data_IF_984123889498
#
_entry.id   IF_984123889498
#
_cell.length_a   1.000
_cell.length_b   1.000
_cell.length_c   1.000
_cell.angle_alpha   90.00
_cell.angle_beta   90.00
_cell.angle_gamma   90.00
#
_symmetry.space_group_name_H-M   'P 1'
#
loop_
_entity.id
_entity.type
_entity.pdbx_description
1 polymer ?
#
# COMPACT_ATOMS: atom_id res chain seq x y z
N UNK A 1 13.37 -20.90 -11.96
CA UNK A 1 12.28 -20.22 -11.51
C UNK A 1 13.08 -18.71 -12.39
N UNK A 2 11.66 -17.99 -11.77
CA UNK A 2 11.65 -16.93 -12.55
C UNK A 2 12.24 -15.54 -11.43
N UNK A 3 14.04 -15.65 -11.51
CA UNK A 3 14.60 -14.35 -10.76
C UNK A 3 13.76 -12.79 -10.53
N UNK A 4 13.70 -12.73 -9.48
CA UNK A 4 13.70 -10.88 -8.69
C UNK A 4 11.90 -10.96 -8.90
N UNK A 5 11.19 -11.57 -8.79
CA UNK A 5 9.54 -11.52 -9.14
C UNK A 5 8.74 -10.88 -7.57
N UNK A 6 8.57 -9.79 -7.81
CA UNK A 6 7.99 -9.11 -6.81
C UNK A 6 6.37 -9.35 -6.60
N UNK A 7 6.41 -9.20 -5.58
CA UNK A 7 4.83 -9.25 -5.32
C UNK A 7 3.98 -10.67 -5.81
N UNK A 8 2.55 -10.87 -4.19
CA UNK A 8 2.12 -12.28 -4.93
C UNK A 8 0.92 -11.70 -5.65
N UNK A 9 0.64 -13.22 -6.63
CA UNK A 9 -0.42 -12.56 -7.45
C UNK A 9 -2.15 -13.06 -6.98
N UNK A 10 -2.12 -13.52 -5.96
CA UNK A 10 -3.44 -14.72 -4.88
C UNK A 10 -4.36 -14.91 -5.66
N UNK A 11 -4.13 -15.15 -7.25
CA UNK A 11 -4.93 -16.11 -8.14
C UNK A 11 -5.98 -14.65 -8.80
N UNK A 12 -5.61 -13.42 -9.02
CA UNK A 12 -6.68 -12.49 -9.29
C UNK A 12 -6.39 -10.92 -10.11
N UNK A 13 -6.81 -10.82 -11.13
CA UNK A 13 -6.05 -9.74 -12.01
C UNK A 13 -5.74 -8.89 -11.36
N UNK A 14 -5.06 -8.07 -11.88
CA UNK A 14 -4.09 -7.00 -11.31
C UNK A 14 -5.21 -5.82 -10.50
N UNK A 15 -6.09 -5.77 -11.21
CA UNK A 15 -7.13 -4.27 -10.22
C UNK A 15 -7.85 -4.85 -9.45
N UNK A 16 -8.08 -5.91 -9.35
CA UNK A 16 -9.09 -6.58 -8.18
C UNK A 16 -7.79 -7.16 -6.69
N UNK A 17 -6.57 -7.17 -7.21
CA UNK A 17 -5.70 -6.74 -6.61
C UNK A 17 -5.17 -5.57 -5.92
N UNK A 18 -4.93 -4.64 -6.70
CA UNK A 18 -5.06 -2.95 -6.41
C UNK A 18 -6.24 -2.46 -4.81
N UNK A 19 -7.34 -3.20 -5.47
CA UNK A 19 -8.37 -2.84 -4.85
C UNK A 19 -8.04 -3.43 -3.16
N UNK A 20 -8.33 -4.92 -3.19
CA UNK A 20 -7.56 -5.57 -1.88
C UNK A 20 -6.70 -5.30 -1.12
N UNK A 21 -5.58 -4.98 -1.71
CA UNK A 21 -4.67 -3.90 -1.02
C UNK A 21 -5.09 -2.85 -0.12
N UNK A 22 -5.81 -2.07 -0.83
CA UNK A 22 -6.51 -1.05 -1.00
C UNK A 22 -7.00 -0.43 0.46
N UNK A 23 -8.38 -1.90 0.10
CA UNK A 23 -9.04 -1.87 1.47
C UNK A 23 -8.79 -2.69 2.58
N UNK A 24 -7.94 -3.44 2.69
CA UNK A 24 -7.31 -3.96 3.77
C UNK A 24 -6.17 -3.12 4.17
N UNK A 25 -5.64 -1.99 3.57
CA UNK A 25 -4.75 -0.97 4.61
C UNK A 25 -5.39 0.10 4.71
N UNK A 26 -6.72 0.63 4.15
CA UNK A 26 -7.70 1.48 4.98
C UNK A 26 -7.99 1.29 6.40
N UNK A 27 -8.67 -0.65 6.28
CA UNK A 27 -8.51 -1.01 7.72
C UNK A 27 -8.14 -1.38 8.65
N UNK A 28 -6.86 -1.16 8.26
CA UNK A 28 -5.76 -1.48 9.21
C UNK A 28 -5.08 -0.14 9.99
N UNK A 29 -5.52 1.18 8.68
CA UNK A 29 -5.42 2.41 9.42
C UNK A 29 -6.52 2.94 10.50
N UNK A 30 -7.90 2.81 9.80
CA UNK A 30 -8.85 3.15 10.85
C UNK A 30 -8.96 1.81 12.19
N UNK A 31 -8.58 0.51 12.43
CA UNK A 31 -8.71 0.16 13.60
C UNK A 31 -7.61 -0.09 14.17
N UNK A 32 -6.77 -0.13 13.68
CA UNK A 32 -5.31 0.13 14.15
C UNK A 32 -4.91 -1.47 13.96
N UNK A 33 -5.84 -2.53 14.07
CA UNK A 33 -5.33 -3.97 14.04
C UNK A 33 -6.48 -4.56 13.13
N UNK A 34 -5.81 -5.18 12.35
CA UNK A 34 -6.89 -6.43 11.46
C UNK A 34 -6.37 -7.86 11.33
N UNK A 35 -7.60 -8.63 11.23
CA UNK A 35 -6.81 -10.67 10.95
C UNK A 35 -7.28 -10.40 9.70
N UNK A 36 -5.77 -10.77 8.88
CA UNK A 36 -5.72 -11.34 7.68
C UNK A 36 -4.53 -12.71 7.30
N UNK A 37 -4.70 -13.25 6.37
CA UNK A 37 -3.66 -14.45 5.77
C UNK A 37 -1.97 -13.59 6.01
N UNK A 38 -1.13 -14.30 6.61
CA UNK A 38 0.44 -14.10 6.17
C UNK A 38 0.51 -13.51 5.31
N UNK A 39 0.03 -13.86 4.32
CA UNK A 39 0.79 -13.72 2.50
C UNK A 39 0.05 -12.45 2.32
N UNK A 40 -0.78 -11.78 2.59
CA UNK A 40 -1.78 -10.99 2.53
C UNK A 40 -1.37 -9.67 3.48
N UNK A 41 -0.69 -9.90 4.71
CA UNK A 41 -0.14 -9.14 5.69
C UNK A 41 1.11 -8.92 4.82
N UNK A 42 1.92 -9.31 4.49
CA UNK A 42 3.26 -9.03 3.95
C UNK A 42 3.02 -7.99 2.72
N UNK A 43 1.80 -8.37 2.08
CA UNK A 43 2.02 -7.55 0.85
C UNK A 43 1.37 -6.12 1.85
N UNK A 44 0.35 -6.09 2.26
CA UNK A 44 -0.25 -4.71 2.87
C UNK A 44 0.93 -4.00 3.25
N UNK A 45 2.03 -4.90 4.69
CA UNK A 45 3.33 -4.08 4.49
C UNK A 45 3.98 -3.00 3.58
N UNK A 46 4.28 -3.90 3.15
CA UNK A 46 4.88 -3.49 1.42
C UNK A 46 4.30 -2.61 1.61
N UNK A 47 2.79 -2.38 0.63
CA UNK A 47 2.23 -1.09 0.58
C UNK A 47 2.19 -0.28 1.32
N UNK A 48 2.07 -0.23 2.55
CA UNK A 48 1.64 0.84 3.49
C UNK A 48 2.71 1.59 4.06
N UNK A 49 3.84 0.60 4.14
CA UNK A 49 5.34 1.44 4.87
C UNK A 49 5.89 3.15 4.06
N UNK A 50 5.57 3.10 2.49
CA UNK A 50 5.90 3.91 1.96
C UNK A 50 5.50 5.41 2.47
N UNK A 51 3.85 5.29 2.33
CA UNK A 51 2.73 6.09 2.90
C UNK A 51 2.94 6.52 4.48
N UNK A 52 3.46 5.25 5.01
CA UNK A 52 3.73 5.91 6.56
C UNK A 52 5.41 6.89 6.64
N UNK A 53 5.73 6.75 6.00
CA UNK A 53 7.32 7.61 5.73
C UNK A 53 7.21 8.48 5.05
N UNK A 54 6.40 8.94 4.20
CA UNK A 54 5.84 9.99 3.53
C UNK A 54 5.23 11.02 5.11
N UNK A 55 4.25 10.16 5.57
CA UNK A 55 3.25 10.91 6.86
C UNK A 55 4.51 11.28 7.49
N UNK A 56 5.27 10.99 7.53
CA UNK A 56 6.13 11.24 8.96
C UNK A 56 7.18 12.07 8.69
N UNK A 57 7.44 12.35 7.73
CA UNK A 57 8.52 13.65 7.13
C UNK A 57 7.54 14.79 6.86
N UNK A 58 6.58 14.78 6.73
CA UNK A 58 5.66 16.02 6.39
C UNK A 58 5.56 16.29 5.18
N UNK A 59 5.10 17.12 4.20
CA UNK A 59 4.93 17.89 3.44
C UNK A 59 6.37 18.48 3.33
N UNK A 60 7.47 17.73 2.28
CA UNK A 60 8.47 18.49 1.55
C UNK A 60 7.84 19.68 1.00
N UNK A 61 8.79 20.59 0.85
CA UNK A 61 8.61 21.83 0.20
C UNK A 61 8.23 21.81 -1.35
N UNK A 62 8.36 20.63 -1.71
CA UNK A 62 7.87 20.22 -3.25
C UNK A 62 6.63 19.34 -3.73
N UNK A 63 5.66 19.08 -2.70
CA UNK A 63 4.62 18.52 -2.65
C UNK A 63 3.46 19.39 -3.02
N UNK A 64 3.73 20.78 -2.40
CA UNK A 64 2.53 22.15 -3.02
C UNK A 64 2.80 22.32 -4.33
N UNK A 65 3.92 22.07 -5.32
CA UNK A 65 3.56 22.14 -6.91
C UNK A 65 3.01 21.73 -7.83
N UNK A 66 2.90 19.96 -6.89
CA UNK A 66 1.65 19.21 -7.70
C UNK A 66 -0.02 19.42 -7.87
N UNK A 67 -0.35 20.43 -7.03
CA UNK A 67 -1.42 20.82 -6.45
C UNK A 67 -2.20 22.51 -7.09
N UNK A 68 -1.59 22.93 -7.89
CA UNK A 68 -1.40 24.27 -8.78
C UNK A 68 -0.93 24.38 -9.73
N UNK A 69 -1.11 22.89 -10.89
CA UNK A 69 -1.53 23.17 -12.04
C UNK A 69 -2.84 22.33 -12.67
N UNK A 70 -4.28 22.73 -12.11
CA UNK A 70 -5.27 21.76 -12.51
C UNK A 70 -5.98 23.35 -12.80
#
# INVERSE_FOLDING_TARGET
MKHRKHGRKFGRPAEIRKALLKGLAVSLVLHGKIRTTAARAKEVRMFLEPFITKARRGPHQGTVRALRKS
#
